data_IF_777540651153
#
_entry.id   IF_777540651153
#
_cell.length_a   1.000
_cell.length_b   1.000
_cell.length_c   1.000
_cell.angle_alpha   90.00
_cell.angle_beta   90.00
_cell.angle_gamma   90.00
#
_symmetry.space_group_name_H-M   'P 1'
#
loop_
_entity.id
_entity.type
_entity.pdbx_description
1 polymer ?
#
# COMPACT_ATOMS: atom_id res chain seq x y z
N UNK A 1 14.01 18.86 -10.79
CA UNK A 1 12.76 18.37 -9.69
C UNK A 1 12.11 17.27 -11.20
N UNK A 2 11.67 16.07 -10.93
CA UNK A 2 10.47 15.63 -12.09
C UNK A 2 8.85 16.74 -12.15
N UNK A 3 8.43 16.85 -13.04
CA UNK A 3 7.26 17.38 -12.96
C UNK A 3 6.38 16.31 -12.35
N UNK A 4 5.49 16.87 -12.05
CA UNK A 4 3.82 16.43 -11.07
C UNK A 4 3.32 15.06 -12.33
N UNK A 5 3.28 15.33 -13.62
CA UNK A 5 2.85 14.63 -14.64
C UNK A 5 4.17 13.21 -14.90
N UNK A 6 5.23 13.67 -14.85
CA UNK A 6 6.28 12.09 -14.80
C UNK A 6 6.17 11.79 -13.45
N UNK A 7 6.00 12.45 -12.55
CA UNK A 7 5.58 11.46 -11.12
C UNK A 7 4.57 10.58 -11.09
N UNK A 8 3.48 11.32 -11.26
CA UNK A 8 2.01 10.13 -11.70
C UNK A 8 2.11 8.97 -12.75
N UNK A 9 2.65 9.55 -14.18
CA UNK A 9 3.29 8.33 -15.11
C UNK A 9 3.74 7.22 -14.59
N UNK A 10 5.17 7.50 -13.65
CA UNK A 10 5.67 6.67 -13.18
C UNK A 10 5.90 5.80 -12.37
N UNK A 11 4.66 6.21 -10.75
CA UNK A 11 4.35 6.01 -9.89
C UNK A 11 2.96 4.71 -10.56
N UNK A 12 2.02 5.40 -11.48
CA UNK A 12 1.08 4.49 -11.93
C UNK A 12 1.78 3.26 -12.72
N UNK A 13 2.52 3.44 -13.91
CA UNK A 13 3.75 2.59 -14.41
C UNK A 13 3.60 1.26 -13.29
N UNK A 14 4.64 1.76 -12.33
CA UNK A 14 4.87 1.34 -11.15
C UNK A 14 3.60 0.11 -10.80
N UNK A 15 2.44 0.69 -10.56
CA UNK A 15 1.40 -0.60 -10.21
C UNK A 15 0.72 -1.09 -10.85
N UNK A 16 1.47 -1.46 -11.89
CA UNK A 16 1.06 -2.47 -12.75
C UNK A 16 1.44 -3.58 -12.31
N UNK A 17 2.16 -3.97 -11.33
CA UNK A 17 2.52 -5.11 -10.90
C UNK A 17 1.88 -5.46 -9.32
N UNK A 18 0.53 -4.17 -9.22
CA UNK A 18 -0.14 -4.65 -7.80
C UNK A 18 -1.39 -4.06 -8.31
N UNK A 19 -2.13 -4.84 -9.36
CA UNK A 19 -3.48 -4.00 -9.61
C UNK A 19 -4.46 -4.11 -8.81
N UNK A 20 -5.63 -3.23 -8.72
CA UNK A 20 -6.81 -3.38 -8.20
C UNK A 20 -7.51 -4.44 -7.94
N UNK A 21 -8.42 -4.87 -7.36
CA UNK A 21 -9.25 -6.18 -7.80
C UNK A 21 -9.05 -7.56 -8.03
N UNK A 22 -7.55 -8.15 -7.66
CA UNK A 22 -6.75 -9.14 -7.81
C UNK A 22 -6.82 -9.62 -6.11
N UNK A 23 -7.43 -10.69 -5.33
CA UNK A 23 -7.39 -10.84 -4.13
C UNK A 23 -6.26 -11.18 -3.53
N UNK A 24 -4.90 -11.22 -4.00
CA UNK A 24 -3.81 -11.60 -3.43
C UNK A 24 -2.87 -10.58 -3.35
N UNK A 25 -2.86 -9.21 -4.04
CA UNK A 25 -1.94 -8.38 -3.64
C UNK A 25 -2.06 -7.59 -2.48
N UNK A 26 -3.23 -7.36 -2.04
CA UNK A 26 -3.57 -6.56 -0.89
C UNK A 26 -2.72 -7.13 0.30
N UNK A 27 -3.40 -8.76 0.10
CA UNK A 27 -2.99 -9.37 1.35
C UNK A 27 -1.20 -9.38 1.60
N UNK A 28 -0.86 -9.65 0.23
CA UNK A 28 0.83 -9.45 0.26
C UNK A 28 1.44 -8.15 0.78
N UNK A 29 0.44 -7.21 0.73
CA UNK A 29 0.86 -5.77 1.12
C UNK A 29 1.15 -5.68 3.19
N UNK A 30 -0.16 -6.90 3.70
CA UNK A 30 -0.28 -6.69 4.63
C UNK A 30 0.82 -7.83 5.43
N UNK A 31 1.00 -8.85 4.80
CA UNK A 31 2.08 -9.66 5.17
C UNK A 31 3.06 -9.39 5.27
N UNK A 32 3.89 -8.29 4.39
CA UNK A 32 4.75 -7.86 3.89
C UNK A 32 5.09 -7.03 5.17
N UNK A 33 4.11 -5.73 5.62
CA UNK A 33 3.69 -4.50 6.17
C UNK A 33 4.19 -5.01 7.45
N UNK A 34 3.82 -6.44 8.09
CA UNK A 34 3.35 -6.45 9.63
C UNK A 34 4.74 -7.54 9.98
N UNK A 35 5.11 -8.05 8.63
CA UNK A 35 6.89 -9.05 9.03
C UNK A 35 7.54 -8.23 9.08
N UNK A 36 7.64 -6.84 8.55
CA UNK A 36 8.64 -5.84 8.44
C UNK A 36 8.61 -4.86 9.39
N UNK A 37 7.34 -4.45 9.97
CA UNK A 37 6.81 -3.48 10.72
C UNK A 37 5.84 -3.63 11.91
N UNK A 38 6.33 -4.85 12.40
CA UNK A 38 5.41 -5.61 13.62
C UNK A 38 5.16 -4.76 14.55
N UNK A 39 5.34 -3.15 14.92
CA UNK A 39 5.11 -2.34 15.92
C UNK A 39 3.87 -1.35 15.21
N UNK A 40 3.55 -1.61 13.83
CA UNK A 40 2.14 -1.02 13.32
C UNK A 40 0.84 -1.80 13.77
N UNK A 41 1.28 -3.44 14.37
CA UNK A 41 0.19 -3.78 14.25
C UNK A 41 -0.80 -3.95 15.04
N UNK A 42 -0.48 -2.61 16.14
CA UNK A 42 -1.03 -2.35 17.35
C UNK A 42 -2.37 -1.24 17.20
N UNK A 43 -2.26 -0.91 15.57
CA UNK A 43 -3.47 -0.33 15.27
C UNK A 43 -4.60 -0.96 14.87
N UNK A 44 -4.14 -1.83 14.84
CA UNK A 44 -4.89 -3.09 14.11
C UNK A 44 -5.93 -4.19 15.05
N UNK A 45 -7.01 -3.23 15.34
CA UNK A 45 -7.37 -4.02 16.71
C UNK A 45 -8.04 -5.48 16.46
N UNK A 46 -7.48 -6.53 17.99
CA UNK A 46 -8.01 -7.84 17.50
C UNK A 46 -6.56 -8.72 16.14
N UNK A 47 -6.10 -7.71 16.06
CA UNK A 47 -4.69 -8.60 15.03
C UNK A 47 -3.20 -8.11 15.44
N UNK A 48 -3.21 -7.51 16.80
CA UNK A 48 -1.76 -6.73 17.21
C UNK A 48 -0.98 -7.79 17.05
N UNK A 49 -1.59 -9.69 17.08
CA UNK A 49 -0.27 -10.45 17.08
C UNK A 49 -0.36 -11.07 15.51
N UNK A 50 -1.08 -10.79 14.56
CA UNK A 50 -1.26 -11.39 13.45
C UNK A 50 -0.02 -11.50 12.98
N UNK A 51 0.33 -13.05 12.53
CA UNK A 51 1.70 -13.47 11.63
C UNK A 51 1.09 -12.99 9.88
N UNK A 52 1.91 -13.81 9.42
CA UNK A 52 2.04 -13.57 7.45
C UNK A 52 0.99 -14.89 7.33
N UNK A 53 1.18 -15.97 7.93
CA UNK A 53 -0.19 -16.95 7.96
C UNK A 53 -1.53 -16.66 8.35
N UNK A 54 -1.31 -15.65 9.70
CA UNK A 54 -3.27 -15.27 10.12
C UNK A 54 -3.19 -13.98 9.05
N UNK A 55 -2.58 -13.17 8.48
CA UNK A 55 -3.20 -12.32 7.30
C UNK A 55 -3.66 -13.14 6.16
N UNK A 56 -2.92 -14.14 5.75
CA UNK A 56 -3.68 -14.98 4.41
C UNK A 56 -4.55 -15.73 4.56
N UNK A 57 -4.74 -16.35 5.85
CA UNK A 57 -6.20 -16.76 6.52
C UNK A 57 -7.58 -15.44 6.25
N UNK A 58 -7.72 -14.76 6.76
CA UNK A 58 -8.15 -13.14 7.45
C UNK A 58 -8.72 -12.34 6.29
N UNK A 59 -10.42 -12.86 5.91
CA UNK A 59 -11.28 -11.87 5.45
C UNK A 59 -11.25 -10.70 5.55
N UNK A 60 -10.76 -10.12 6.55
CA UNK A 60 -10.54 -8.87 7.48
C UNK A 60 -9.32 -8.28 5.90
N UNK A 61 -8.64 -9.16 5.73
CA UNK A 61 -7.54 -8.58 4.63
C UNK A 61 -7.62 -8.56 3.74
N UNK A 62 -8.78 -9.18 3.16
CA UNK A 62 -9.20 -9.06 1.88
C UNK A 62 -9.69 -7.59 1.47
N UNK A 63 -10.60 -7.68 2.25
CA UNK A 63 -11.11 -6.32 2.13
C UNK A 63 -10.22 -5.29 2.47
N UNK A 64 -9.61 -5.49 3.27
CA UNK A 64 -8.52 -4.30 4.27
C UNK A 64 -7.67 -3.86 2.77
N UNK A 65 -7.20 -5.03 2.21
CA UNK A 65 -6.12 -4.84 1.19
C UNK A 65 -6.91 -4.67 -0.24
N UNK A 66 -7.55 -4.63 -0.22
CA UNK A 66 -8.48 -3.76 -1.68
C UNK A 66 -8.95 -2.66 -1.16
N UNK A 67 -8.71 -1.76 -0.09
CA UNK A 67 -9.03 -0.53 -0.08
C UNK A 67 -7.78 0.03 0.07
N UNK A 68 -6.46 -0.81 0.72
CA UNK A 68 -5.52 -0.10 0.78
C UNK A 68 -4.47 0.13 -0.74
N UNK A 69 -5.03 -0.97 -1.44
CA UNK A 69 -4.58 -0.70 -2.80
C UNK A 69 -5.44 0.19 -4.01
N UNK A 70 -6.49 -0.22 -3.69
CA UNK A 70 -7.53 1.38 -4.46
C UNK A 70 -7.21 2.52 -3.53
N UNK A 71 -6.92 3.04 -2.62
CA UNK A 71 -6.44 4.44 -1.91
C UNK A 71 -5.00 4.67 -2.50
N UNK A 72 -4.20 3.70 -3.06
CA UNK A 72 -2.71 3.79 -3.26
C UNK A 72 -2.53 4.49 -4.87
N UNK A 73 -3.45 3.37 -5.79
CA UNK A 73 -4.28 3.83 -6.73
C UNK A 73 -4.63 5.51 -7.57
N UNK A 74 -5.73 5.62 -6.62
CA UNK A 74 -5.97 6.78 -6.30
C UNK A 74 -5.41 7.92 -6.26
N UNK A 75 -4.16 8.22 -5.10
CA UNK A 75 -3.43 8.62 -4.87
C UNK A 75 -2.23 9.28 -6.39
N UNK A 76 -2.20 7.86 -6.83
CA UNK A 76 -0.98 7.79 -7.77
C UNK A 76 -1.91 8.40 -9.22
N UNK A 77 -3.10 8.14 -9.29
CA UNK A 77 -4.01 9.05 -10.60
C UNK A 77 -4.51 10.40 -10.73
N UNK A 78 -4.71 10.63 -9.11
CA UNK A 78 -4.83 12.36 -9.02
C UNK A 78 -3.28 13.30 -8.75
N UNK A 79 -2.24 12.87 -8.71
CA UNK A 79 -0.83 13.47 -8.12
C UNK A 79 -0.71 14.74 -9.14
N UNK A 80 -1.20 14.48 -10.45
CA UNK A 80 -0.99 15.70 -11.62
C UNK A 80 -2.42 17.19 -11.18
N UNK A 81 -3.24 16.54 -10.27
CA UNK A 81 -4.26 17.34 -9.85
C UNK A 81 -4.27 17.86 -8.43
N UNK A 82 -3.45 18.70 -7.95
CA UNK A 82 -3.18 18.95 -6.88
C UNK A 82 -4.24 19.45 -5.93
N UNK A 83 -5.29 20.06 -6.43
CA UNK A 83 -6.38 20.23 -5.52
C UNK A 83 -7.25 19.23 -4.76
N UNK A 84 -7.25 18.01 -6.24
CA UNK A 84 -8.16 16.91 -5.83
C UNK A 84 -7.23 15.71 -4.92
N UNK A 85 -5.54 16.01 -5.11
CA UNK A 85 -4.75 15.08 -4.24
C UNK A 85 -4.70 15.81 -2.97
N UNK A 86 -4.55 17.10 -2.54
CA UNK A 86 -4.33 17.65 -1.25
C UNK A 86 -5.92 17.44 -0.50
N UNK A 87 -7.03 17.26 -0.75
CA UNK A 87 -8.43 16.69 -0.64
C UNK A 87 -8.34 15.13 -0.15
N UNK A 88 -8.02 14.70 -0.80
CA UNK A 88 -7.87 13.00 -1.03
C UNK A 88 -6.97 12.70 0.11
N UNK A 89 -6.01 13.48 0.38
CA UNK A 89 -4.68 13.14 1.39
C UNK A 89 -5.44 13.83 2.89
N UNK A 90 -5.65 15.11 2.70
CA UNK A 90 -6.23 15.32 3.45
C UNK A 90 -7.65 14.41 4.57
N UNK A 91 -8.20 14.07 3.90
CA UNK A 91 -9.90 13.36 4.38
C UNK A 91 -8.51 11.54 4.83
N UNK A 92 -8.02 11.44 4.18
CA UNK A 92 -7.32 10.22 4.43
C UNK A 92 -6.34 10.29 5.97
N UNK A 93 -5.79 11.42 6.08
CA UNK A 93 -4.97 11.56 7.34
C UNK A 93 -6.26 12.26 8.33
N UNK A 94 -7.19 12.33 8.02
CA UNK A 94 -8.20 12.78 8.94
C UNK A 94 -8.92 11.20 9.38
N UNK A 95 -9.10 10.50 8.94
CA UNK A 95 -9.84 9.16 8.49
C UNK A 95 -8.81 8.06 9.62
N UNK A 96 -7.39 8.36 9.48
CA UNK A 96 -6.56 7.96 10.75
C UNK A 96 -6.09 8.61 11.46
N UNK A 97 -5.91 10.26 12.00
CA UNK A 97 -5.80 10.93 13.47
C UNK A 97 -7.10 10.01 14.08
N UNK A 98 -8.47 9.83 13.89
CA UNK A 98 -8.91 9.38 14.56
C UNK A 98 -8.86 7.88 15.37
N UNK A 99 -7.89 7.38 14.70
CA UNK A 99 -7.39 6.05 14.93
C UNK A 99 -5.96 6.30 15.66
N UNK A 100 -6.05 7.26 16.62
CA UNK A 100 -4.38 7.21 17.15
C UNK A 100 -3.53 6.88 16.29
N UNK A 101 -3.23 7.35 14.71
CA UNK A 101 -1.86 6.86 14.09
C UNK A 101 -1.42 7.74 14.09
N UNK A 102 0.42 7.80 14.21
CA UNK A 102 1.11 8.03 14.40
C UNK A 102 1.44 8.99 13.19
N UNK A 103 2.14 10.51 13.65
CA UNK A 103 2.16 11.47 11.85
C UNK A 103 3.53 10.83 11.30
N UNK A 104 4.19 10.20 12.16
CA UNK A 104 5.80 9.39 11.50
C UNK A 104 5.54 7.96 10.84
N UNK A 105 4.13 7.56 10.64
CA UNK A 105 4.10 6.27 9.75
C UNK A 105 3.71 6.53 8.71
N UNK A 106 3.37 7.88 8.06
CA UNK A 106 3.02 8.05 6.79
C UNK A 106 4.34 7.87 6.02
N UNK A 107 5.54 8.30 6.68
CA UNK A 107 6.80 7.77 6.04
C UNK A 107 6.96 6.38 5.66
N UNK A 108 6.60 5.49 6.85
CA UNK A 108 6.79 4.24 6.82
C UNK A 108 6.26 3.59 5.42
N UNK A 109 4.54 4.09 5.78
CA UNK A 109 3.99 3.46 5.20
C UNK A 109 4.19 3.35 3.56
N UNK A 110 4.62 4.81 3.17
CA UNK A 110 5.04 4.81 1.42
C UNK A 110 6.03 4.17 1.24
N UNK A 111 7.55 4.31 2.14
CA UNK A 111 8.74 3.57 2.26
C UNK A 111 8.29 1.60 2.40
N UNK A 112 6.99 1.46 2.81
CA UNK A 112 6.63 -0.15 2.32
C UNK A 112 6.17 -0.59 1.08
N UNK A 113 5.19 0.59 0.57
CA UNK A 113 4.80 0.35 -1.38
C UNK A 113 5.65 0.58 -1.72
N UNK A 114 6.52 0.98 -1.94
CA UNK A 114 7.55 1.72 -2.57
C UNK A 114 8.38 0.30 -2.86
N UNK A 115 8.93 -0.25 -1.26
CA UNK A 115 9.24 -1.68 -1.56
C UNK A 115 8.81 -2.72 -2.16
N UNK A 116 7.46 -2.87 -1.86
CA UNK A 116 6.74 -4.36 -2.48
C UNK A 116 6.51 -4.05 -3.75
N UNK A 117 6.52 -2.95 -4.42
CA UNK A 117 6.36 -2.79 -5.69
C UNK A 117 7.93 -3.06 -6.07
N UNK A 118 8.80 -2.84 -6.27
CA UNK A 118 10.04 -3.40 -6.45
C UNK A 118 10.05 -4.85 -6.42
N UNK A 119 9.83 -5.25 -5.20
CA UNK A 119 9.96 -6.83 -4.65
C UNK A 119 9.20 -7.54 -5.83
N UNK A 120 7.80 -6.80 -6.33
CA UNK A 120 7.36 -8.17 -7.26
C UNK A 120 8.03 -8.01 -8.44
N UNK A 121 8.20 -6.98 -8.90
CA UNK A 121 8.84 -6.90 -10.34
C UNK A 121 10.15 -6.94 -10.03
N UNK A 122 10.97 -7.48 -9.09
CA UNK A 122 12.00 -8.62 -9.30
C UNK A 122 11.68 -10.17 -9.26
N UNK A 123 10.73 -10.16 -8.82
CA UNK A 123 10.23 -11.81 -8.93
C UNK A 123 8.87 -12.07 -9.99
N UNK A 124 8.79 -11.48 -10.86
CA UNK A 124 8.23 -11.37 -12.35
C UNK A 124 9.33 -11.39 -12.71
N UNK A 125 10.46 -10.68 -12.94
CA UNK A 125 11.30 -11.13 -14.14
C UNK A 125 12.33 -12.13 -13.68
N UNK A 126 12.60 -12.75 -12.38
CA UNK A 126 12.94 -13.69 -12.27
C UNK A 126 12.12 -15.47 -12.95
N UNK A 127 10.69 -15.18 -12.64
CA UNK A 127 10.06 -16.20 -13.26
C UNK A 127 9.77 -15.79 -14.64
N UNK A 128 10.34 -15.40 -15.39
CA UNK A 128 9.87 -14.66 -16.69
C UNK A 128 11.66 -15.01 -17.44
N UNK A 129 12.66 -14.94 -16.77
CA UNK A 129 14.03 -15.52 -16.99
C UNK A 129 14.30 -17.43 -16.78
N UNK A 130 13.37 -17.80 -16.02
CA UNK A 130 13.62 -19.25 -15.30
C UNK A 130 12.40 -19.95 -16.39
N UNK A 131 11.26 -19.84 -17.04
CA UNK A 131 10.25 -20.55 -17.61
C UNK A 131 10.35 -20.13 -19.11
#
# INVERSE_FOLDING_TARGET
AMSDADVKKHTVASLANVPVGKDQHGKDFYKFFFTNYPEVRKYFKGAEEFTADDVQKSERFDKQGDAILLSVHVLANVYDNEPVFRAFVRDNLNKHASRGVEPSLWKVFLNSFASLTVKISKSVKTEVMLG
#
